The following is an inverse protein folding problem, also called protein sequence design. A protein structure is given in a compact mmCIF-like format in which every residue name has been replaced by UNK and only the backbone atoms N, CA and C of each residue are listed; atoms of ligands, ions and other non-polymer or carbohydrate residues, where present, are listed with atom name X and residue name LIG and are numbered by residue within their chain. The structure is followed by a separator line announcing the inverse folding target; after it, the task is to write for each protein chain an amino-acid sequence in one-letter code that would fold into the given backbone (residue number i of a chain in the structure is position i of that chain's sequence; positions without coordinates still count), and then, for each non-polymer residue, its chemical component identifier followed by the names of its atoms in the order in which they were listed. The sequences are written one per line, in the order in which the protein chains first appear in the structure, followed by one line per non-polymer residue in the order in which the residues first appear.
data_IF_894902557132
#
_entry.id   IF_894902557132
#
_cell.length_a   1.000
_cell.length_b   1.000
_cell.length_c   1.000
_cell.angle_alpha   90.00
_cell.angle_beta   90.00
_cell.angle_gamma   90.00
#
_symmetry.space_group_name_H-M   'P 1'
#
loop_
_entity.id
_entity.type
_entity.pdbx_description
1 polymer ?
#
# COMPACT_ATOMS: atom_id res chain seq x y z
N UNK A 1 -5.30 -51.94 -52.39
CA UNK A 1 -4.54 -53.11 -52.46
C UNK A 1 -4.61 -53.32 -50.79
N UNK A 2 -5.06 -54.70 -50.55
CA UNK A 2 -5.52 -55.27 -49.43
C UNK A 2 -4.37 -55.59 -49.04
N UNK A 3 -4.05 -55.96 -47.62
CA UNK A 3 -3.62 -57.10 -46.85
C UNK A 3 -3.82 -56.97 -45.76
N UNK A 4 -4.80 -58.01 -44.86
CA UNK A 4 -4.60 -58.34 -43.71
C UNK A 4 -4.05 -59.20 -42.97
N UNK A 5 -3.31 -59.36 -41.65
CA UNK A 5 -3.03 -60.16 -41.08
C UNK A 5 -4.05 -60.20 -39.53
N UNK A 6 -4.29 -61.12 -39.20
CA UNK A 6 -4.64 -61.87 -37.88
C UNK A 6 -3.81 -62.67 -37.55
N UNK A 7 -3.80 -62.74 -36.05
CA UNK A 7 -3.49 -64.03 -35.26
C UNK A 7 -2.43 -62.98 -34.04
N UNK A 8 -3.43 -63.32 -32.85
CA UNK A 8 -3.85 -64.67 -32.23
C UNK A 8 -3.21 -64.47 -30.55
N UNK A 9 -4.21 -65.02 -30.00
CA UNK A 9 -4.75 -65.05 -28.14
C UNK A 9 -3.13 -65.96 -27.46
N UNK A 10 -2.88 -65.10 -26.38
CA UNK A 10 -2.54 -66.12 -25.52
C UNK A 10 -2.57 -65.22 -24.15
N UNK A 11 -3.82 -65.82 -23.77
CA UNK A 11 -4.26 -64.98 -22.08
C UNK A 11 -3.67 -65.91 -21.32
N UNK A 12 -2.70 -65.19 -20.39
CA UNK A 12 -1.76 -65.59 -19.34
C UNK A 12 -2.28 -65.01 -18.26
N UNK A 13 -3.12 -65.47 -17.21
CA UNK A 13 -3.20 -64.78 -16.19
C UNK A 13 -1.92 -65.30 -15.21
N UNK A 14 -1.25 -64.57 -14.36
CA UNK A 14 -0.88 -64.56 -13.65
C UNK A 14 -1.35 -63.81 -12.14
N UNK A 15 -1.23 -64.89 -11.24
CA UNK A 15 -2.23 -64.26 -9.96
C UNK A 15 -0.45 -63.57 -9.14
N UNK A 16 -0.71 -62.33 -9.25
CA UNK A 16 0.40 -61.46 -8.40
C UNK A 16 -0.83 -61.01 -7.12
N UNK A 17 0.51 -61.81 -5.93
CA UNK A 17 -0.12 -61.77 -4.77
C UNK A 17 0.15 -60.28 -4.78
N UNK A 18 -0.41 -59.30 -3.49
CA UNK A 18 0.11 -58.12 -2.96
C UNK A 18 1.07 -58.41 -2.02
N UNK A 19 1.89 -57.33 -2.41
CA UNK A 19 3.10 -57.77 -1.10
C UNK A 19 2.80 -56.96 0.88
N UNK A 20 2.64 -57.83 1.07
CA UNK A 20 2.77 -57.15 2.78
C UNK A 20 3.70 -56.34 2.70
N UNK A 21 2.96 -54.94 2.91
CA UNK A 21 3.56 -53.96 3.36
C UNK A 21 3.56 -53.79 4.81
N UNK A 22 4.45 -54.35 5.61
CA UNK A 22 5.26 -53.85 6.85
C UNK A 22 4.59 -52.71 7.04
N UNK A 23 3.92 -52.62 8.01
CA UNK A 23 3.39 -51.69 8.68
C UNK A 23 4.95 -50.74 9.89
N UNK A 24 5.43 -49.81 9.00
CA UNK A 24 6.08 -48.69 9.47
C UNK A 24 5.94 -48.56 10.93
N UNK A 25 6.40 -48.53 12.22
CA UNK A 25 5.67 -48.55 13.78
C UNK A 25 6.16 -46.71 13.83
N UNK A 26 4.34 -46.01 13.55
CA UNK A 26 4.49 -45.02 14.03
C UNK A 26 5.40 -44.12 14.90
N UNK A 27 5.91 -42.85 14.58
CA UNK A 27 6.14 -41.95 15.24
C UNK A 27 6.29 -41.76 16.40
N UNK A 28 6.86 -42.01 17.62
CA UNK A 28 6.22 -42.08 18.94
C UNK A 28 5.70 -40.66 19.23
N UNK A 29 4.71 -40.32 19.58
CA UNK A 29 3.71 -39.03 20.00
C UNK A 29 4.98 -38.24 20.74
N UNK A 30 5.02 -37.09 20.23
CA UNK A 30 5.75 -35.81 21.20
C UNK A 30 4.87 -35.80 22.74
N UNK A 31 5.53 -36.01 23.19
CA UNK A 31 5.34 -35.82 24.89
C UNK A 31 4.05 -34.73 25.59
N UNK A 32 3.08 -35.23 25.85
CA UNK A 32 1.87 -33.69 26.21
C UNK A 32 2.67 -32.74 27.59
N UNK A 33 3.23 -31.51 27.27
CA UNK A 33 4.19 -31.31 27.84
C UNK A 33 4.82 -29.89 28.04
N UNK A 34 4.66 -29.41 26.54
CA UNK A 34 5.43 -28.07 26.09
C UNK A 34 4.28 -27.58 25.50
N UNK A 35 3.22 -27.20 26.51
CA UNK A 35 2.27 -25.60 26.38
C UNK A 35 3.17 -24.73 26.60
N UNK A 36 4.30 -24.25 25.20
CA UNK A 36 5.21 -22.86 25.15
C UNK A 36 4.55 -21.99 26.18
N UNK A 37 5.21 -21.68 27.24
CA UNK A 37 4.69 -20.83 28.03
C UNK A 37 4.13 -19.48 26.87
N UNK A 38 2.51 -19.09 27.75
CA UNK A 38 2.64 -18.35 26.14
C UNK A 38 2.97 -16.99 26.70
N UNK A 39 3.61 -16.47 25.79
CA UNK A 39 4.88 -15.01 25.83
C UNK A 39 3.89 -14.07 26.01
N UNK A 40 3.63 -13.22 27.65
CA UNK A 40 3.05 -12.50 27.77
C UNK A 40 3.12 -10.93 26.89
N UNK A 41 2.05 -11.15 25.55
CA UNK A 41 2.37 -9.90 24.75
C UNK A 41 2.35 -8.31 25.31
N UNK A 42 3.38 -8.03 24.91
CA UNK A 42 3.51 -6.61 25.73
C UNK A 42 1.77 -5.87 25.26
N UNK A 43 1.84 -4.79 26.21
CA UNK A 43 0.69 -4.12 26.34
C UNK A 43 0.78 -2.88 25.13
N UNK A 44 0.05 -2.81 24.32
CA UNK A 44 0.42 -1.52 23.09
C UNK A 44 0.45 -0.40 23.59
N UNK A 45 1.50 0.43 22.88
CA UNK A 45 1.72 1.84 23.71
C UNK A 45 1.10 2.44 22.60
N UNK A 46 0.19 3.43 23.01
CA UNK A 46 -0.61 4.58 22.26
C UNK A 46 0.52 5.61 21.70
N UNK A 47 0.55 6.42 20.45
CA UNK A 47 1.44 7.22 19.90
C UNK A 47 0.62 8.49 19.37
N UNK A 48 1.31 9.63 19.73
CA UNK A 48 0.25 10.93 18.66
C UNK A 48 1.72 11.08 17.60
N UNK A 49 1.17 10.54 16.43
CA UNK A 49 1.93 11.08 15.05
C UNK A 49 1.84 12.17 14.39
N UNK A 50 2.61 13.04 14.43
CA UNK A 50 2.49 13.77 13.72
C UNK A 50 3.07 13.98 12.23
N UNK A 51 2.13 13.80 10.86
CA UNK A 51 3.37 14.08 9.67
C UNK A 51 2.63 15.31 9.31
N UNK A 52 4.23 16.11 8.81
CA UNK A 52 3.64 17.58 8.45
C UNK A 52 4.23 17.40 6.98
N UNK A 53 3.42 17.92 6.16
CA UNK A 53 3.63 17.43 4.44
C UNK A 53 3.84 19.18 4.00
N UNK A 54 5.61 19.37 3.50
CA UNK A 54 5.91 20.87 3.25
C UNK A 54 6.39 20.86 1.59
N UNK A 55 6.06 21.99 0.98
CA UNK A 55 6.23 21.75 -0.17
C UNK A 55 7.02 23.34 -0.26
N UNK A 56 7.90 23.46 -0.97
CA UNK A 56 9.44 24.26 -1.09
C UNK A 56 8.99 24.50 -2.93
N UNK A 57 9.78 26.21 -2.76
CA UNK A 57 10.15 26.13 -4.23
C UNK A 57 11.00 26.87 -4.37
N UNK A 58 12.39 26.52 -4.58
CA UNK A 58 14.09 26.63 -4.47
C UNK A 58 14.00 26.37 -2.48
N UNK A 59 14.03 27.48 -2.34
CA UNK A 59 14.45 27.77 -0.44
C UNK A 59 13.19 28.13 -0.03
N UNK A 60 11.69 29.04 -0.58
CA UNK A 60 11.11 29.38 -0.33
C UNK A 60 9.85 27.87 0.12
N UNK A 61 9.39 27.89 1.87
CA UNK A 61 8.31 27.42 1.66
C UNK A 61 7.25 28.13 1.39
N UNK A 62 6.22 26.95 -0.01
CA UNK A 62 5.00 27.79 -0.01
C UNK A 62 3.26 27.31 0.65
N UNK A 63 3.51 25.41 0.84
CA UNK A 63 2.98 25.65 1.74
C UNK A 63 3.37 24.34 2.79
N UNK A 64 2.45 24.30 4.41
CA UNK A 64 2.99 22.99 4.90
C UNK A 64 1.36 22.77 5.54
N UNK A 65 1.15 21.58 5.93
CA UNK A 65 0.07 20.85 5.98
C UNK A 65 0.07 19.76 7.22
N UNK A 66 0.00 20.15 8.31
CA UNK A 66 0.09 19.30 9.74
C UNK A 66 -1.17 18.35 9.46
N UNK A 67 -1.02 16.64 9.82
CA UNK A 67 -2.01 15.67 10.06
C UNK A 67 -1.19 15.16 11.45
N UNK A 68 -2.21 14.92 12.28
CA UNK A 68 -2.06 14.04 13.78
C UNK A 68 -3.11 13.08 13.29
N UNK A 69 -2.32 12.04 13.92
CA UNK A 69 -2.75 10.20 13.90
C UNK A 69 -2.55 10.41 15.30
N UNK A 70 -3.64 9.17 15.77
CA UNK A 70 -3.55 8.26 17.47
C UNK A 70 -3.06 7.03 16.48
N UNK A 71 -1.67 6.79 17.05
CA UNK A 71 -1.45 5.23 16.65
C UNK A 71 -0.77 4.25 17.76
N UNK A 72 -1.54 3.10 17.28
CA UNK A 72 -1.11 2.05 18.81
C UNK A 72 0.31 1.16 18.10
N UNK A 73 1.52 1.60 18.97
CA UNK A 73 2.64 1.03 18.53
C UNK A 73 2.87 -0.54 19.38
N UNK A 74 2.36 -1.63 18.68
CA UNK A 74 2.70 -3.30 19.21
C UNK A 74 4.05 -3.49 19.66
N UNK A 75 4.14 -4.21 20.43
CA UNK A 75 5.46 -4.92 20.53
C UNK A 75 5.79 -6.22 19.83
N UNK A 76 4.91 -6.84 19.33
CA UNK A 76 4.58 -8.42 18.48
C UNK A 76 4.04 -7.85 17.13
N UNK A 77 4.91 -8.10 16.10
CA UNK A 77 4.44 -8.13 14.74
C UNK A 77 3.92 -6.77 14.46
N UNK A 78 3.13 -6.28 13.13
CA UNK A 78 2.65 -5.02 12.86
C UNK A 78 1.56 -5.12 13.65
N UNK A 79 1.37 -3.92 13.96
CA UNK A 79 0.50 -3.25 14.76
C UNK A 79 -0.89 -2.83 14.22
N UNK A 80 -2.12 -2.61 14.31
CA UNK A 80 -3.21 -2.22 13.59
C UNK A 80 -2.41 -1.09 13.32
N UNK A 81 -2.84 -0.66 11.71
CA UNK A 81 -2.92 0.85 10.63
C UNK A 81 -3.80 1.74 11.32
N UNK A 82 -3.58 2.85 11.38
CA UNK A 82 -4.26 4.00 11.49
C UNK A 82 -3.97 4.51 9.77
N UNK A 83 -5.42 4.88 9.77
CA UNK A 83 -5.75 5.87 7.94
C UNK A 83 -5.99 7.07 8.48
N UNK A 84 -5.86 8.32 7.67
CA UNK A 84 -6.49 9.04 7.61
C UNK A 84 -6.52 9.74 6.00
N UNK A 85 -7.59 9.98 5.61
CA UNK A 85 -8.28 10.49 4.53
C UNK A 85 -9.14 11.58 4.29
N UNK A 86 -8.18 12.99 3.30
CA UNK A 86 -8.59 14.26 3.06
C UNK A 86 -8.71 14.52 1.91
N UNK A 87 -9.86 14.98 1.23
CA UNK A 87 -10.35 14.61 0.28
C UNK A 87 -11.32 15.70 -0.47
N UNK A 88 -11.08 16.02 -1.81
CA UNK A 88 -12.89 16.28 -2.69
C UNK A 88 -12.49 15.69 -3.86
N UNK A 89 -13.70 14.84 -4.41
CA UNK A 89 -14.02 14.75 -5.72
C UNK A 89 -14.61 15.78 -6.97
N UNK A 90 -13.01 16.24 -8.10
CA UNK A 90 -13.58 16.48 -8.74
C UNK A 90 -14.20 16.31 -9.96
N UNK A 91 -15.24 16.63 -10.57
CA UNK A 91 -15.52 16.37 -11.76
C UNK A 91 -15.16 16.69 -13.02
N UNK A 92 -14.63 15.82 -13.78
CA UNK A 92 -13.92 15.56 -15.25
C UNK A 92 -15.02 15.64 -16.08
N UNK A 93 -14.99 16.66 -16.98
CA UNK A 93 -15.98 16.31 -18.30
C UNK A 93 -15.23 15.71 -19.63
N UNK A 94 -15.91 14.54 -19.78
CA UNK A 94 -15.39 13.72 -21.12
C UNK A 94 -17.03 14.01 -21.83
N UNK A 95 -16.48 14.34 -23.19
CA UNK A 95 -17.15 14.18 -24.22
C UNK A 95 -16.95 13.53 -25.22
N UNK A 96 -17.73 12.78 -25.41
CA UNK A 96 -17.79 11.90 -26.67
C UNK A 96 -18.81 12.26 -28.00
N UNK A 97 -18.78 12.03 -29.10
CA UNK A 97 -19.30 12.19 -30.02
C UNK A 97 -20.18 11.28 -30.61
N UNK A 98 -21.24 10.93 -30.58
CA UNK A 98 -22.22 9.85 -31.23
C UNK A 98 -22.67 10.20 -32.61
N UNK A 99 -21.96 9.35 -33.39
CA UNK A 99 -22.35 10.01 -34.82
C UNK A 99 -22.97 8.37 -35.47
N UNK A 100 -24.42 8.75 -35.79
CA UNK A 100 -25.51 8.23 -36.41
C UNK A 100 -26.39 9.01 -37.23
N UNK A 101 -26.08 8.55 -38.53
CA UNK A 101 -27.15 8.97 -39.99
C UNK A 101 -26.54 10.57 -40.17
N UNK A 102 -25.04 10.76 -39.91
CA UNK A 102 -24.25 12.27 -40.42
C UNK A 102 -24.41 13.43 -39.29
N UNK A 103 -25.21 13.23 -38.34
CA UNK A 103 -25.52 14.35 -37.22
C UNK A 103 -24.84 13.98 -36.17
N UNK A 104 -23.30 15.09 -36.19
CA UNK A 104 -22.67 14.32 -34.74
C UNK A 104 -23.31 15.22 -33.65
N UNK A 105 -23.74 14.70 -32.91
CA UNK A 105 -24.24 15.51 -31.49
C UNK A 105 -23.36 15.04 -30.15
N UNK A 106 -22.69 16.08 -29.42
CA UNK A 106 -22.02 15.96 -28.52
C UNK A 106 -22.79 15.35 -27.82
N UNK A 107 -22.28 14.49 -26.73
CA UNK A 107 -22.64 13.75 -25.30
C UNK A 107 -21.66 13.91 -24.08
N UNK A 108 -21.74 15.24 -23.12
CA UNK A 108 -21.38 15.68 -22.21
C UNK A 108 -21.62 14.61 -20.98
N UNK A 109 -20.28 14.13 -20.83
CA UNK A 109 -20.36 13.21 -19.51
C UNK A 109 -19.19 13.31 -18.47
N UNK A 110 -19.57 13.17 -16.98
CA UNK A 110 -18.87 13.46 -15.99
C UNK A 110 -18.29 12.45 -15.15
N UNK A 111 -16.87 12.68 -15.12
CA UNK A 111 -16.40 11.06 -14.31
C UNK A 111 -15.34 12.18 -13.27
N UNK A 112 -15.94 11.41 -12.34
CA UNK A 112 -15.29 12.03 -10.82
C UNK A 112 -13.97 11.70 -10.41
N UNK A 113 -12.97 12.06 -10.07
CA UNK A 113 -11.59 11.57 -9.47
C UNK A 113 -11.51 12.51 -8.03
N UNK A 114 -11.08 11.70 -7.21
CA UNK A 114 -10.88 12.35 -5.33
C UNK A 114 -9.23 12.84 -6.13
N UNK A 115 -9.48 13.90 -4.92
CA UNK A 115 -7.92 14.43 -5.14
C UNK A 115 -7.75 15.14 -3.55
N UNK A 116 -6.92 14.99 -2.84
CA UNK A 116 -6.19 15.20 -1.30
C UNK A 116 -5.28 13.91 -1.08
N UNK A 117 -5.26 14.23 0.08
CA UNK A 117 -4.21 13.81 0.93
C UNK A 117 -4.35 12.23 2.02
N UNK A 118 -4.11 11.27 1.72
CA UNK A 118 -4.15 9.47 2.32
C UNK A 118 -2.97 9.87 3.11
N UNK A 119 -2.98 9.21 4.02
CA UNK A 119 -1.85 8.97 5.08
C UNK A 119 -2.38 7.64 5.59
N UNK A 120 -1.46 6.61 5.48
CA UNK A 120 -1.12 5.00 6.29
C UNK A 120 -0.69 5.11 7.24
N UNK A 121 -0.42 4.84 8.69
CA UNK A 121 0.30 4.69 9.43
C UNK A 121 0.67 3.48 10.40
N UNK A 122 1.49 2.57 10.68
CA UNK A 122 1.51 1.56 11.61
C UNK A 122 2.73 1.98 12.50
N UNK A 123 2.91 1.46 13.69
CA UNK A 123 3.86 1.45 14.78
C UNK A 123 4.39 0.36 15.35
N UNK A 124 5.23 -0.38 15.21
CA UNK A 124 5.69 -1.52 16.29
C UNK A 124 7.17 -0.50 17.30
N UNK A 125 7.09 -1.18 18.39
CA UNK A 125 8.50 -1.46 19.06
C UNK A 125 9.11 -2.77 19.60
N UNK A 126 10.44 -2.87 19.76
CA UNK A 126 11.27 -3.23 20.41
C UNK A 126 11.04 -3.37 21.79
N UNK A 127 10.57 -4.51 22.61
CA UNK A 127 10.98 -5.18 23.83
C UNK A 127 12.35 -4.93 24.45
N UNK A 128 13.67 -4.98 23.78
CA UNK A 128 14.53 -4.38 24.65
C UNK A 128 14.54 -3.44 24.33
N UNK A 129 14.31 -2.24 23.69
CA UNK A 129 14.44 -1.07 23.43
C UNK A 129 13.29 -0.56 23.46
N UNK A 130 12.14 -0.10 24.63
CA UNK A 130 10.64 0.22 24.21
C UNK A 130 10.59 1.70 24.36
N UNK A 131 11.76 2.32 24.34
CA UNK A 131 11.60 4.39 23.58
C UNK A 131 11.65 4.24 22.24
N UNK A 132 12.24 3.36 21.59
CA UNK A 132 12.01 3.33 20.22
C UNK A 132 11.09 2.94 19.40
N UNK A 133 10.85 3.59 18.57
CA UNK A 133 9.55 3.17 17.65
C UNK A 133 9.97 2.88 16.03
N UNK A 134 9.04 1.97 15.38
CA UNK A 134 9.25 1.65 14.47
C UNK A 134 7.97 2.28 13.96
N UNK A 135 8.05 3.16 12.81
CA UNK A 135 6.96 3.96 12.19
C UNK A 135 6.59 3.04 10.66
N UNK A 136 6.05 2.77 10.32
CA UNK A 136 5.66 2.48 8.92
C UNK A 136 4.65 3.62 8.16
N UNK A 137 5.03 4.25 6.78
CA UNK A 137 4.58 5.16 7.06
C UNK A 137 4.10 5.15 5.52
N UNK A 138 2.86 5.62 5.00
CA UNK A 138 2.47 5.82 3.73
C UNK A 138 1.81 6.58 3.33
N UNK A 139 1.93 7.68 2.80
CA UNK A 139 1.20 9.53 1.91
C UNK A 139 1.52 9.26 0.57
N UNK A 140 0.24 9.33 0.35
CA UNK A 140 -0.45 9.41 -1.17
C UNK A 140 -0.96 11.00 -1.03
N UNK A 141 -0.62 12.18 -1.76
CA UNK A 141 -1.22 13.09 -1.85
C UNK A 141 -1.54 13.66 -3.54
N UNK A 142 -2.81 14.22 -3.58
CA UNK A 142 -3.14 14.48 -4.86
C UNK A 142 -3.65 15.62 -5.19
N UNK A 143 -3.02 16.53 -5.85
CA UNK A 143 -3.80 17.69 -6.31
C UNK A 143 -3.94 17.92 -7.89
N UNK A 144 -4.91 18.47 -7.83
CA UNK A 144 -5.82 19.79 -9.56
C UNK A 144 -4.76 20.92 -9.55
N UNK A 145 -3.35 20.72 -10.87
CA UNK A 145 -3.49 22.05 -11.63
C UNK A 145 -4.07 22.60 -12.90
N UNK A 146 -4.22 23.99 -12.71
CA UNK A 146 -4.93 24.51 -13.45
C UNK A 146 -4.12 25.09 -14.45
N UNK A 147 -3.00 24.07 -14.88
CA UNK A 147 -1.73 24.13 -15.82
C UNK A 147 -2.39 24.72 -16.76
N UNK A 148 -2.24 26.04 -17.44
CA UNK A 148 -2.28 26.62 -18.61
C UNK A 148 -0.76 26.24 -19.60
N UNK A 149 -1.02 25.17 -20.55
CA UNK A 149 0.09 24.32 -20.83
C UNK A 149 0.52 25.51 -21.62
N UNK A 150 1.83 25.40 -21.14
CA UNK A 150 3.34 26.58 -21.45
C UNK A 150 3.83 25.44 -22.47
N UNK A 151 3.38 25.39 -23.45
CA UNK A 151 4.02 25.37 -25.01
C UNK A 151 3.27 23.97 -25.43
N UNK A 152 2.25 23.35 -25.62
CA UNK A 152 1.55 22.61 -26.58
C UNK A 152 0.21 22.10 -26.21
N UNK A 153 -0.60 21.80 -27.21
CA UNK A 153 -1.83 21.71 -27.84
C UNK A 153 -2.97 21.08 -26.74
N UNK A 154 -2.76 21.49 -25.51
CA UNK A 154 -4.03 20.82 -24.69
C UNK A 154 -4.62 21.69 -24.81
N UNK A 155 -6.39 21.28 -24.62
CA UNK A 155 -6.94 22.42 -25.13
C UNK A 155 -7.41 23.04 -23.31
N UNK A 156 -7.32 24.63 -23.52
CA UNK A 156 -7.60 25.16 -22.58
C UNK A 156 -8.59 25.05 -21.35
N UNK A 157 -8.56 24.66 -20.24
CA UNK A 157 -9.51 24.10 -18.97
C UNK A 157 -9.37 22.75 -18.76
N UNK A 158 -8.45 22.07 -19.39
CA UNK A 158 -8.18 20.47 -19.06
C UNK A 158 -7.50 20.33 -17.68
N UNK A 159 -7.88 20.16 -16.69
CA UNK A 159 -7.56 20.23 -14.97
C UNK A 159 -6.09 19.30 -15.60
N UNK A 160 -4.95 19.65 -15.15
CA UNK A 160 -3.78 18.18 -14.54
C UNK A 160 -4.08 17.56 -12.96
N UNK A 161 -3.99 16.64 -13.15
CA UNK A 161 -3.46 15.91 -12.06
C UNK A 161 -2.18 15.66 -11.33
N UNK A 162 -2.00 15.89 -9.93
CA UNK A 162 -0.62 15.65 -9.65
C UNK A 162 -0.54 14.54 -8.71
N UNK A 163 0.05 13.73 -8.68
CA UNK A 163 0.21 12.46 -7.57
C UNK A 163 1.36 12.40 -7.29
N UNK A 164 1.43 12.42 -5.85
CA UNK A 164 2.80 12.19 -4.92
C UNK A 164 2.15 10.97 -3.90
N UNK A 165 3.12 9.65 -4.14
CA UNK A 165 2.41 8.91 -3.52
C UNK A 165 4.64 8.83 -2.58
N UNK A 166 4.75 7.87 -1.43
CA UNK A 166 5.71 7.78 -0.60
C UNK A 166 5.50 6.86 0.41
N UNK A 167 6.58 6.01 0.54
CA UNK A 167 6.15 4.96 1.82
C UNK A 167 7.17 4.85 2.43
N UNK A 168 7.66 4.70 3.46
CA UNK A 168 9.24 4.67 4.29
C UNK A 168 9.12 4.01 5.69
N UNK A 169 9.69 3.76 6.32
CA UNK A 169 10.31 3.42 7.80
C UNK A 169 10.81 3.99 8.42
N UNK A 170 10.77 4.86 9.20
CA UNK A 170 11.20 5.55 10.14
C UNK A 170 11.10 5.28 12.02
N UNK A 171 12.46 5.47 11.92
CA UNK A 171 12.74 4.77 14.04
C UNK A 171 12.98 6.38 14.35
N UNK A 172 12.28 6.55 15.06
CA UNK A 172 12.03 7.45 16.09
C UNK A 172 11.99 7.12 17.91
N UNK A 173 12.26 8.16 18.73
CA UNK A 173 12.33 8.29 20.25
C UNK A 173 10.84 9.04 20.39
N UNK A 174 10.73 8.96 21.21
CA UNK A 174 9.76 9.68 22.13
C UNK A 174 9.93 11.19 21.72
N UNK A 175 9.45 12.36 21.17
CA UNK A 175 9.51 13.33 21.13
C UNK A 175 10.29 13.42 19.84
N UNK A 176 10.95 12.71 19.16
CA UNK A 176 11.84 12.92 18.14
C UNK A 176 11.26 13.10 16.88
N UNK A 177 11.77 14.15 15.94
CA UNK A 177 11.76 14.55 14.67
C UNK A 177 12.46 14.00 13.59
N UNK A 178 11.78 13.24 12.75
CA UNK A 178 12.77 13.34 11.32
C UNK A 178 12.21 13.79 9.87
N UNK A 179 13.27 14.29 9.44
CA UNK A 179 13.10 14.94 8.21
C UNK A 179 13.16 14.44 7.20
N UNK A 180 12.10 13.54 5.96
CA UNK A 180 12.76 13.05 4.80
C UNK A 180 11.85 13.76 3.57
N UNK A 181 13.01 13.91 2.84
CA UNK A 181 12.79 14.62 1.25
C UNK A 181 12.52 13.54 0.30
N UNK A 182 10.90 13.68 0.29
CA UNK A 182 10.06 13.11 -0.68
C UNK A 182 10.61 13.52 -2.12
N UNK A 183 10.54 13.75 -2.64
CA UNK A 183 10.48 14.02 -4.35
C UNK A 183 10.62 15.32 -4.71
N UNK A 184 11.33 15.55 -5.92
CA UNK A 184 10.92 17.21 -6.11
C UNK A 184 9.96 17.02 -8.09
N UNK A 185 9.28 17.73 -8.18
CA UNK A 185 8.33 17.77 -9.52
C UNK A 185 9.34 17.93 -10.70
N UNK A 186 9.77 17.19 -11.43
CA UNK A 186 10.43 17.60 -12.35
C UNK A 186 9.85 18.40 -13.51
N UNK A 187 8.55 19.14 -13.26
CA UNK A 187 8.07 19.88 -14.33
C UNK A 187 8.08 21.59 -13.67
N UNK A 188 7.68 21.52 -12.17
CA UNK A 188 7.41 22.66 -11.48
C UNK A 188 9.19 22.82 -10.74
N UNK A 189 9.55 22.27 -10.51
CA UNK A 189 11.23 21.90 -9.14
C UNK A 189 10.14 22.75 -8.01
N UNK A 190 9.18 22.00 -7.70
CA UNK A 190 9.06 22.11 -6.23
C UNK A 190 9.40 21.35 -5.29
N UNK A 191 10.10 21.07 -4.50
CA UNK A 191 10.33 20.20 -3.34
C UNK A 191 9.26 19.85 -2.45
N UNK A 192 9.00 18.29 -2.40
CA UNK A 192 8.10 18.02 -1.25
C UNK A 192 8.96 17.40 -0.06
N UNK A 193 8.70 17.76 1.12
CA UNK A 193 9.66 17.49 2.71
C UNK A 193 8.74 17.12 3.44
N UNK A 194 8.62 15.77 3.81
CA UNK A 194 7.93 15.17 4.80
C UNK A 194 8.56 15.16 6.32
N UNK A 195 8.09 15.98 6.96
CA UNK A 195 8.66 15.57 9.18
C UNK A 195 7.22 14.79 9.63
N UNK A 196 8.05 13.97 10.34
CA UNK A 196 7.21 13.08 10.88
C UNK A 196 7.83 13.06 12.61
N UNK A 197 7.11 13.34 13.41
CA UNK A 197 7.33 12.94 14.34
C UNK A 197 6.04 11.99 15.27
N UNK A 198 6.98 11.45 16.55
CA UNK A 198 6.22 10.80 17.19
C UNK A 198 6.44 11.06 18.80
N UNK A 199 5.39 11.16 19.39
CA UNK A 199 5.24 10.90 21.00
C UNK A 199 4.48 10.56 22.03
N UNK A 200 4.94 9.94 22.61
CA UNK A 200 4.11 8.36 23.72
C UNK A 200 2.75 9.54 24.36
N UNK A 201 1.46 9.25 24.37
CA UNK A 201 0.27 9.75 24.64
C UNK A 201 0.50 9.36 26.45
N UNK A 202 0.53 10.02 27.41
CA UNK A 202 0.27 9.88 28.43
C UNK A 202 -1.54 9.89 29.40
#
# INVERSE_FOLDING_TARGET
MRIRFAAGIALIAALVAPPLVAQEPAPPSPPPGQSGAARKTPAPIPLKVTVVLSRFQGEKRISSMPYVLGVMASGWGPGPKTTLRMGVEVPVAITTFSGGDGKTSPVSSYNYRSVGTNIDCGATFDEAVPSLFQLAVTVSDSSVGLDAAKGGAVAPNVPSFRNFNSAFTALLRDGQTMQYTAATDPVTGEVMKIDVTAAVMK
#
